data_IF_081254018449
#
_entry.id   IF_081254018449
#
_cell.length_a   1.000
_cell.length_b   1.000
_cell.length_c   1.000
_cell.angle_alpha   90.00
_cell.angle_beta   90.00
_cell.angle_gamma   90.00
#
_symmetry.space_group_name_H-M   'P 1'
#
loop_
_entity.id
_entity.type
_entity.pdbx_description
1 polymer ?
#
# COMPACT_ATOMS: atom_id res chain seq x y z
N UNK A 1 -7.68 0.89 12.15
CA UNK A 1 -7.01 1.16 11.05
C UNK A 1 -5.07 1.29 11.93
N UNK A 2 -4.64 -0.30 11.29
CA UNK A 2 -3.21 0.03 11.41
C UNK A 2 -2.36 -0.88 9.94
N UNK A 3 -1.04 -0.55 10.02
CA UNK A 3 -0.42 -1.73 9.16
C UNK A 3 1.12 -2.55 9.74
N UNK A 4 1.12 -3.97 8.62
CA UNK A 4 2.20 -4.51 9.43
C UNK A 4 3.18 -4.92 8.06
N UNK A 5 4.12 -4.79 8.45
CA UNK A 5 5.62 -5.52 7.58
C UNK A 5 5.37 -7.32 7.43
N UNK A 6 5.00 -7.42 6.30
CA UNK A 6 5.58 -8.63 5.18
C UNK A 6 6.78 -8.28 4.69
N UNK A 7 7.72 -9.69 5.09
CA UNK A 7 8.88 -9.92 4.32
C UNK A 7 8.95 -10.58 2.84
N UNK A 8 8.80 -9.64 2.13
CA UNK A 8 8.87 -10.69 0.64
C UNK A 8 9.56 -12.04 -0.03
N UNK A 9 9.00 -12.53 -0.75
CA UNK A 9 9.09 -13.41 -1.65
C UNK A 9 10.40 -13.41 -2.17
N UNK A 10 11.65 -12.90 -1.96
CA UNK A 10 12.78 -12.18 -2.53
C UNK A 10 14.05 -12.35 -1.90
N UNK A 11 15.70 -12.18 -2.41
CA UNK A 11 16.33 -12.00 -1.48
C UNK A 11 16.96 -10.91 -1.97
N UNK A 12 17.86 -10.02 -0.73
CA UNK A 12 18.78 -8.88 -0.91
C UNK A 12 20.06 -8.95 -2.07
N UNK A 13 20.24 -9.99 -2.30
CA UNK A 13 20.94 -10.26 -3.32
C UNK A 13 20.37 -10.18 -4.93
N UNK A 14 19.34 -10.50 -4.95
CA UNK A 14 18.18 -10.19 -6.61
C UNK A 14 18.98 -8.75 -6.47
N UNK A 15 19.07 -7.48 -5.89
CA UNK A 15 19.09 -6.21 -5.98
C UNK A 15 19.77 -5.93 -7.32
N UNK A 16 19.23 -5.10 -8.33
CA UNK A 16 20.25 -4.79 -9.37
C UNK A 16 19.96 -3.23 -9.43
N UNK A 17 21.02 -2.30 -9.63
CA UNK A 17 20.87 -0.73 -9.72
C UNK A 17 20.10 -0.61 -11.21
N UNK A 18 19.10 -0.43 -10.75
CA UNK A 18 18.25 0.89 -11.69
C UNK A 18 18.29 2.60 -12.14
N UNK A 19 18.64 2.19 -13.34
CA UNK A 19 18.72 3.77 -14.03
C UNK A 19 17.41 4.14 -14.11
N UNK A 20 16.95 5.43 -13.18
CA UNK A 20 16.16 6.00 -13.40
C UNK A 20 15.64 6.32 -14.85
N UNK A 21 14.48 6.24 -14.89
CA UNK A 21 13.91 6.59 -16.62
C UNK A 21 14.69 8.13 -16.66
N UNK A 22 15.08 8.48 -18.07
CA UNK A 22 15.01 10.07 -17.84
C UNK A 22 13.73 10.78 -17.74
N UNK A 23 13.99 11.87 -16.68
CA UNK A 23 12.94 12.43 -16.14
C UNK A 23 12.43 13.37 -17.56
N UNK A 24 12.38 13.44 -18.44
CA UNK A 24 12.05 14.24 -19.76
C UNK A 24 11.18 15.42 -19.02
N UNK A 25 11.75 16.79 -18.73
CA UNK A 25 11.22 17.91 -18.31
C UNK A 25 9.86 18.17 -19.33
N UNK A 26 9.02 18.37 -18.46
CA UNK A 26 7.92 18.66 -19.53
C UNK A 26 7.74 19.28 -20.52
N UNK A 27 8.47 20.36 -20.64
CA UNK A 27 8.87 21.37 -21.53
C UNK A 27 9.62 20.25 -22.92
N UNK A 28 10.34 19.62 -22.55
CA UNK A 28 11.23 18.24 -23.66
C UNK A 28 9.93 17.63 -24.21
N UNK A 29 9.30 17.10 -23.13
CA UNK A 29 7.78 16.28 -23.70
C UNK A 29 7.17 17.09 -24.46
N UNK A 30 6.74 18.08 -24.06
CA UNK A 30 5.73 18.83 -25.14
C UNK A 30 6.53 19.58 -26.01
N UNK A 31 8.02 19.67 -26.54
CA UNK A 31 8.34 20.00 -27.39
C UNK A 31 8.38 18.76 -28.83
N UNK A 32 8.78 17.66 -28.47
CA UNK A 32 8.73 16.63 -28.98
C UNK A 32 7.36 15.86 -29.43
N UNK A 33 6.28 16.11 -28.45
CA UNK A 33 4.76 16.48 -29.10
C UNK A 33 4.73 17.26 -30.27
N UNK A 34 5.06 18.77 -29.92
CA UNK A 34 4.84 19.81 -31.35
C UNK A 34 5.89 19.74 -32.35
N UNK A 35 6.87 18.77 -32.20
CA UNK A 35 7.79 18.49 -33.57
C UNK A 35 6.89 17.23 -34.08
N UNK A 36 6.14 16.26 -33.22
CA UNK A 36 5.01 15.24 -33.89
C UNK A 36 4.23 15.78 -34.43
N UNK A 37 3.59 16.79 -34.03
CA UNK A 37 2.64 17.35 -34.89
C UNK A 37 2.84 17.77 -36.36
N UNK A 38 3.76 18.69 -35.83
CA UNK A 38 4.41 19.19 -36.78
C UNK A 38 4.38 18.16 -38.22
N UNK A 39 5.05 17.48 -37.77
CA UNK A 39 5.55 15.76 -38.28
C UNK A 39 4.36 15.65 -39.22
N UNK A 40 3.48 15.88 -38.71
CA UNK A 40 1.73 15.22 -38.64
C UNK A 40 0.86 16.08 -39.99
N UNK A 41 1.23 17.56 -39.84
CA UNK A 41 0.80 18.09 -40.60
C UNK A 41 1.14 18.38 -42.16
N UNK A 42 2.26 17.82 -42.11
CA UNK A 42 2.87 18.20 -43.74
C UNK A 42 2.83 16.94 -44.52
N UNK A 43 1.90 16.16 -44.39
CA UNK A 43 1.24 15.21 -45.27
C UNK A 43 0.26 15.11 -45.93
N UNK A 44 0.29 16.42 -47.06
CA UNK A 44 -0.27 16.80 -47.75
C UNK A 44 -0.09 16.55 -49.39
N UNK A 45 -0.24 15.57 -49.95
CA UNK A 45 -0.32 14.70 -51.60
C UNK A 45 1.39 14.09 -51.82
N UNK A 46 0.71 13.32 -52.64
CA UNK A 46 1.90 12.83 -53.37
C UNK A 46 3.18 11.74 -52.94
N UNK A 47 2.63 10.70 -53.24
CA UNK A 47 3.26 9.50 -54.03
C UNK A 47 3.23 7.88 -53.64
N UNK A 48 3.19 7.10 -54.37
CA UNK A 48 3.08 6.10 -54.38
C UNK A 48 4.58 5.37 -54.48
N UNK A 49 5.68 5.37 -53.62
CA UNK A 49 7.10 4.20 -53.85
C UNK A 49 7.60 3.86 -52.66
N UNK A 50 7.33 2.63 -52.49
CA UNK A 50 7.93 1.92 -51.28
C UNK A 50 9.86 2.42 -51.43
N UNK A 51 10.09 2.88 -50.19
CA UNK A 51 11.02 3.05 -49.75
C UNK A 51 11.79 1.59 -49.01
N UNK A 52 12.83 1.19 -49.64
CA UNK A 52 14.10 -0.16 -49.12
C UNK A 52 14.44 0.50 -47.65
N UNK A 53 14.52 -0.15 -46.80
CA UNK A 53 15.29 -0.42 -45.46
C UNK A 53 16.57 0.05 -45.55
N UNK A 54 16.80 1.03 -44.95
CA UNK A 54 18.54 1.41 -44.35
C UNK A 54 19.14 0.77 -43.20
N UNK A 55 20.11 -0.27 -43.51
CA UNK A 55 20.91 -1.01 -42.89
C UNK A 55 21.46 0.46 -41.36
N UNK A 56 22.19 -0.02 -40.50
CA UNK A 56 22.91 0.75 -39.68
C UNK A 56 24.00 0.72 -40.01
N UNK A 57 24.65 1.75 -39.93
CA UNK A 57 26.38 2.53 -40.20
C UNK A 57 27.17 1.38 -38.91
N UNK A 58 28.72 0.64 -39.43
CA UNK A 58 29.56 -0.07 -38.52
C UNK A 58 30.32 0.95 -37.72
N UNK A 59 30.78 0.85 -36.87
CA UNK A 59 31.73 1.94 -35.49
C UNK A 59 32.96 1.42 -36.53
N UNK A 60 33.87 2.93 -36.97
CA UNK A 60 35.39 3.19 -36.96
C UNK A 60 35.87 3.74 -35.66
N UNK A 61 37.06 3.80 -35.61
CA UNK A 61 38.05 3.70 -34.49
C UNK A 61 38.40 5.01 -33.74
N UNK A 62 38.90 4.38 -32.39
CA UNK A 62 39.53 4.83 -31.70
C UNK A 62 40.50 6.39 -31.95
N UNK A 63 40.25 7.19 -30.74
CA UNK A 63 41.70 7.67 -30.63
C UNK A 63 40.88 9.24 -29.58
N UNK A 64 41.15 9.57 -28.08
CA UNK A 64 42.05 9.88 -27.10
C UNK A 64 41.58 9.73 -26.01
N UNK A 65 41.82 9.14 -24.82
CA UNK A 65 41.80 9.35 -23.57
C UNK A 65 43.32 9.16 -23.01
N UNK A 66 43.75 10.23 -21.78
CA UNK A 66 43.43 9.97 -20.54
C UNK A 66 43.45 11.49 -19.72
N UNK A 67 42.77 11.71 -19.04
CA UNK A 67 42.30 12.28 -17.34
C UNK A 67 42.45 11.62 -16.62
N UNK A 68 43.15 11.04 -15.65
CA UNK A 68 43.61 10.35 -14.15
C UNK A 68 43.11 11.24 -12.94
N UNK A 69 42.18 10.52 -12.29
CA UNK A 69 42.70 10.80 -10.90
C UNK A 69 43.47 9.64 -9.70
N UNK A 70 44.27 9.98 -9.31
CA UNK A 70 45.02 9.29 -8.23
C UNK A 70 44.53 8.10 -7.93
N UNK A 71 45.95 7.32 -7.67
CA UNK A 71 46.17 5.67 -6.86
C UNK A 71 45.90 6.19 -5.65
N UNK A 72 45.12 5.13 -5.10
CA UNK A 72 45.50 4.42 -3.45
C UNK A 72 44.96 3.46 -3.32
N UNK A 73 45.69 2.22 -3.22
CA UNK A 73 45.89 0.92 -2.54
C UNK A 73 44.81 -0.14 -3.16
N UNK A 74 45.41 -1.32 -3.63
CA UNK A 74 44.67 -2.32 -3.96
C UNK A 74 43.92 -3.08 -3.14
N UNK A 75 42.12 -2.83 -3.27
CA UNK A 75 41.67 -4.11 -2.75
C UNK A 75 41.42 -5.26 -3.79
N UNK A 76 41.52 -6.22 -3.73
CA UNK A 76 41.38 -7.41 -4.64
C UNK A 76 39.69 -7.33 -5.17
N UNK A 77 39.39 -7.51 -6.56
CA UNK A 77 37.54 -7.25 -6.82
C UNK A 77 37.51 -8.12 -5.74
N UNK A 78 35.97 -7.57 -5.34
CA UNK A 78 35.45 -8.80 -4.25
C UNK A 78 34.78 -9.81 -4.85
N UNK A 79 34.51 -10.98 -4.10
CA UNK A 79 34.02 -12.20 -4.90
C UNK A 79 32.43 -11.73 -5.15
N UNK A 80 31.71 -12.05 -5.82
CA UNK A 80 30.04 -12.00 -5.85
C UNK A 80 29.65 -12.65 -4.82
N UNK A 81 28.78 -11.52 -3.97
CA UNK A 81 28.04 -12.26 -2.47
C UNK A 81 28.62 -11.13 -1.67
N UNK A 82 29.74 -10.72 -1.49
CA UNK A 82 30.57 -9.73 -0.35
C UNK A 82 30.28 -8.49 -0.38
N UNK A 83 28.55 -8.18 -0.28
CA UNK A 83 28.14 -7.07 0.42
C UNK A 83 28.40 -5.79 1.08
N UNK A 84 29.84 -6.46 2.07
CA UNK A 84 30.30 -5.53 3.48
C UNK A 84 30.16 -4.11 3.06
N UNK A 85 29.85 -3.25 3.12
CA UNK A 85 29.92 -1.84 2.81
C UNK A 85 29.22 -1.03 2.42
N UNK A 86 27.96 -1.98 0.67
CA UNK A 86 27.31 -1.60 -0.21
C UNK A 86 26.24 -0.96 0.27
N UNK A 87 25.61 0.49 0.18
CA UNK A 87 24.50 1.10 0.45
C UNK A 87 23.40 0.66 -0.58
N UNK A 88 22.47 0.00 -0.50
CA UNK A 88 21.49 -0.24 -0.80
C UNK A 88 20.33 0.71 -0.71
N UNK A 89 20.00 1.15 -1.45
CA UNK A 89 18.13 1.86 -1.33
C UNK A 89 17.54 1.87 -2.68
N UNK A 90 16.04 2.03 -1.72
CA UNK A 90 14.76 2.19 -3.12
C UNK A 90 15.09 3.06 -3.96
N UNK A 91 15.86 4.24 -4.18
CA UNK A 91 16.41 5.28 -5.25
C UNK A 91 17.11 4.32 -6.06
N UNK A 92 17.72 3.92 -5.61
CA UNK A 92 19.05 3.34 -6.68
C UNK A 92 18.95 1.77 -6.94
N UNK A 93 18.36 1.10 -6.05
CA UNK A 93 18.02 -0.39 -6.42
C UNK A 93 16.81 -1.06 -6.63
N UNK A 94 16.23 -2.21 -7.35
CA UNK A 94 15.23 -2.88 -7.53
C UNK A 94 15.64 -4.45 -7.91
N UNK A 95 14.79 -5.40 -6.52
CA UNK A 95 14.93 -6.83 -6.84
C UNK A 95 14.42 -7.08 -8.00
N UNK A 96 15.04 -7.89 -9.64
CA UNK A 96 14.52 -8.08 -10.35
C UNK A 96 13.44 -9.39 -10.40
N UNK A 97 13.84 -10.21 -9.11
CA UNK A 97 12.96 -11.34 -8.90
C UNK A 97 11.36 -10.96 -7.95
N UNK A 98 11.20 -9.91 -7.18
CA UNK A 98 10.24 -8.79 -7.16
C UNK A 98 10.27 -7.44 -6.79
N UNK A 99 9.72 -7.13 -8.43
CA UNK A 99 9.97 -5.55 -8.78
C UNK A 99 9.42 -4.22 -7.36
N UNK A 100 7.97 -4.79 -7.08
CA UNK A 100 7.42 -4.95 -6.30
C UNK A 100 7.83 -3.82 -4.96
N UNK A 101 8.59 -5.05 -4.63
CA UNK A 101 9.17 -4.97 -3.21
C UNK A 101 9.78 -3.95 -2.73
N UNK A 102 10.24 -3.50 -1.79
CA UNK A 102 10.99 -2.25 -0.99
C UNK A 102 11.82 -2.64 -0.06
N UNK A 103 13.20 -1.94 0.02
CA UNK A 103 13.79 -2.32 1.62
C UNK A 103 13.35 -1.44 2.54
N UNK A 104 13.27 -2.22 3.79
CA UNK A 104 12.40 -1.48 4.56
C UNK A 104 13.22 -1.94 5.97
N UNK A 105 13.38 -0.98 6.61
CA UNK A 105 14.14 -1.70 8.38
C UNK A 105 12.87 -1.66 9.41
N UNK A 106 12.72 -2.45 10.19
CA UNK A 106 11.76 -2.31 10.85
C UNK A 106 12.46 -1.67 12.12
N UNK A 107 13.41 -1.41 12.49
CA UNK A 107 13.71 -0.40 13.71
C UNK A 107 14.93 -0.26 13.32
N UNK A 108 15.78 0.98 13.64
CA UNK A 108 17.43 1.46 14.06
C UNK A 108 17.94 0.15 14.34
N UNK A 109 19.12 -0.33 13.80
CA UNK A 109 20.06 -1.08 13.77
C UNK A 109 19.77 -2.20 13.32
N UNK A 110 18.11 -3.00 12.47
CA UNK A 110 17.99 -3.81 12.20
C UNK A 110 18.38 -3.63 10.60
N UNK A 111 18.59 -5.10 10.48
CA UNK A 111 18.74 -5.31 8.55
C UNK A 111 17.56 -5.31 8.05
N UNK A 112 17.85 -4.35 6.97
CA UNK A 112 17.21 -4.03 5.71
C UNK A 112 16.30 -5.20 4.83
N UNK A 113 15.21 -5.61 4.76
CA UNK A 113 14.61 -6.51 3.99
C UNK A 113 13.74 -6.23 3.01
N UNK A 114 13.51 -6.76 1.65
CA UNK A 114 12.93 -6.53 1.07
C UNK A 114 11.50 -6.83 1.59
N UNK A 115 9.97 -5.50 1.68
CA UNK A 115 8.70 -5.89 2.60
C UNK A 115 8.12 -5.80 1.72
N UNK A 116 6.51 -5.80 1.44
CA UNK A 116 5.74 -5.19 1.56
C UNK A 116 4.92 -4.72 2.93
N UNK A 117 3.52 -3.71 2.53
CA UNK A 117 2.72 -3.25 3.64
C UNK A 117 1.51 -3.48 3.83
N UNK A 118 1.10 -4.02 4.60
CA UNK A 118 -0.55 -4.97 4.80
C UNK A 118 -1.20 -3.80 5.45
N UNK A 119 -1.79 -3.22 5.53
CA UNK A 119 -3.03 -2.61 5.74
C UNK A 119 -4.27 -3.65 6.27
N UNK A 120 -5.31 -3.17 7.39
CA UNK A 120 -6.23 -3.74 8.10
C UNK A 120 -7.00 -2.67 8.08
N UNK A 121 -8.46 -2.26 8.51
CA UNK A 121 -9.30 -1.80 8.62
C UNK A 121 -10.56 -2.88 9.29
N UNK A 122 -10.31 -2.58 11.14
CA UNK A 122 -10.93 -3.82 11.87
C UNK A 122 -12.14 -2.88 12.55
N UNK A 123 -13.37 -3.12 12.14
CA UNK A 123 -14.73 -3.17 13.41
C UNK A 123 -13.96 -3.77 14.71
N UNK A 124 -13.59 -2.54 15.55
CA UNK A 124 -13.25 -3.19 17.15
C UNK A 124 -13.94 -3.71 18.26
N UNK A 125 -15.10 -3.30 18.01
CA UNK A 125 -16.71 -3.94 18.45
C UNK A 125 -16.40 -5.61 18.26
N UNK A 126 -16.39 -5.72 16.95
CA UNK A 126 -16.83 -7.23 16.56
C UNK A 126 -15.49 -7.89 16.36
N UNK A 127 -14.10 -7.43 16.45
CA UNK A 127 -13.15 -8.37 15.77
C UNK A 127 -12.69 -8.26 14.54
N UNK A 128 -14.11 -7.83 13.85
CA UNK A 128 -14.03 -8.20 12.22
C UNK A 128 -13.20 -7.28 11.25
N UNK A 129 -12.43 -7.86 10.19
CA UNK A 129 -11.67 -7.28 9.31
C UNK A 129 -12.49 -6.89 8.33
N UNK A 130 -12.86 -5.59 8.42
CA UNK A 130 -13.32 -5.23 6.91
C UNK A 130 -12.88 -4.93 5.75
N UNK A 131 -11.62 -4.91 5.83
CA UNK A 131 -10.84 -4.53 4.46
C UNK A 131 -9.57 -4.61 4.93
N UNK A 132 -8.83 -5.61 3.68
CA UNK A 132 -6.90 -5.65 3.71
C UNK A 132 -6.65 -5.28 2.80
N UNK A 133 -5.41 -4.25 2.78
CA UNK A 133 -5.04 -3.64 1.35
C UNK A 133 -3.32 -3.94 1.70
N UNK A 134 -3.02 -4.10 0.69
CA UNK A 134 -1.65 -4.39 0.43
C UNK A 134 -1.17 -3.55 -0.11
N UNK A 135 0.20 -2.81 -0.16
CA UNK A 135 0.95 -1.43 -0.55
C UNK A 135 2.37 -1.88 -0.60
N UNK A 136 2.83 -1.14 -1.35
CA UNK A 136 4.44 -1.01 -1.99
C UNK A 136 4.81 0.19 -1.07
N UNK A 137 6.00 0.32 -0.03
CA UNK A 137 6.12 0.79 0.43
C UNK A 137 6.51 2.09 0.19
N UNK A 138 5.81 3.20 0.82
CA UNK A 138 6.58 4.27 0.04
C UNK A 138 6.03 4.90 2.08
N UNK A 139 6.70 6.88 1.51
CA UNK A 139 6.47 7.52 2.59
C UNK A 139 4.97 7.86 3.21
N UNK A 140 4.26 7.32 2.23
CA UNK A 140 2.20 8.29 1.76
C UNK A 140 1.63 6.86 2.39
N UNK A 141 2.18 5.62 1.63
CA UNK A 141 1.08 4.54 1.67
C UNK A 141 0.21 4.24 2.65
N UNK A 142 0.93 4.25 3.71
CA UNK A 142 0.27 4.03 5.07
C UNK A 142 -1.07 4.82 5.42
N UNK A 143 -0.80 6.49 4.97
CA UNK A 143 -1.88 6.78 4.99
C UNK A 143 -2.82 7.42 3.84
N UNK A 144 -2.31 6.75 2.67
CA UNK A 144 -3.63 7.01 1.55
C UNK A 144 -4.09 5.31 2.15
N UNK A 145 -3.91 3.99 1.68
CA UNK A 145 -4.38 2.87 2.39
C UNK A 145 -5.70 3.42 3.19
N UNK A 146 -5.26 3.79 4.67
CA UNK A 146 -6.16 4.14 5.60
C UNK A 146 -7.55 5.37 5.08
N UNK A 147 -7.11 6.18 4.25
CA UNK A 147 -8.27 6.97 3.84
C UNK A 147 -9.26 6.13 2.53
N UNK A 148 -8.37 5.80 1.33
CA UNK A 148 -8.89 4.79 0.68
C UNK A 148 -9.67 3.36 1.61
N UNK A 149 -9.17 2.59 2.22
CA UNK A 149 -10.11 1.80 2.46
C UNK A 149 -11.65 2.58 3.12
N UNK A 150 -11.40 3.56 3.72
CA UNK A 150 -12.53 4.05 4.45
C UNK A 150 -13.44 4.19 2.99
N UNK A 151 -13.45 5.02 1.92
CA UNK A 151 -13.91 5.11 0.80
C UNK A 151 -14.35 4.03 0.67
N UNK A 152 -13.82 2.67 -0.19
CA UNK A 152 -14.57 1.85 -0.43
C UNK A 152 -14.90 1.20 0.53
N UNK A 153 -15.14 0.84 1.36
CA UNK A 153 -15.81 0.41 2.58
C UNK A 153 -17.55 1.17 2.35
N UNK A 154 -17.46 2.32 2.38
CA UNK A 154 -18.53 3.29 2.29
C UNK A 154 -19.11 3.08 0.69
N UNK A 155 -18.55 2.87 -0.12
CA UNK A 155 -18.48 3.12 -1.10
C UNK A 155 -19.50 1.13 -1.51
N UNK A 156 -19.01 0.04 -1.07
CA UNK A 156 -18.97 -1.36 -1.20
C UNK A 156 -20.26 -1.71 0.05
N UNK A 157 -20.24 -1.17 1.11
CA UNK A 157 -21.13 -1.66 2.12
C UNK A 157 -22.06 0.27 2.49
N UNK A 158 -23.10 0.88 2.44
CA UNK A 158 -23.62 2.17 1.98
C UNK A 158 -24.19 1.82 2.90
N UNK A 159 -24.45 0.30 3.93
CA UNK A 159 -25.58 0.64 5.21
C UNK A 159 -24.28 0.64 6.63
N UNK A 160 -23.10 0.60 6.29
CA UNK A 160 -22.46 0.51 7.12
C UNK A 160 -22.03 2.24 7.92
N UNK A 161 -22.25 2.62 8.74
CA UNK A 161 -21.99 4.44 9.04
C UNK A 161 -20.86 3.47 9.71
N UNK A 162 -19.72 4.52 9.56
CA UNK A 162 -18.32 4.68 10.18
C UNK A 162 -18.18 5.79 10.44
N UNK A 163 -18.60 5.69 12.19
CA UNK A 163 -18.32 6.77 12.96
C UNK A 163 -16.90 7.46 13.17
N UNK A 164 -15.59 6.89 13.70
CA UNK A 164 -14.93 6.97 14.48
C UNK A 164 -13.94 6.03 13.84
N UNK A 165 -12.24 6.68 13.34
CA UNK A 165 -11.38 5.65 13.33
C UNK A 165 -10.60 6.01 14.07
N UNK A 166 -9.49 4.69 14.72
CA UNK A 166 -8.66 5.04 15.54
C UNK A 166 -7.33 4.25 14.46
N UNK A 167 -6.02 4.94 14.65
CA UNK A 167 -5.05 4.37 14.01
C UNK A 167 -3.55 5.24 14.77
N UNK A 168 -2.20 4.58 14.65
CA UNK A 168 -1.29 4.73 15.10
C UNK A 168 -0.61 6.55 15.11
N UNK A 169 0.23 7.03 15.65
CA UNK A 169 0.77 8.63 15.99
C UNK A 169 1.05 8.59 14.39
N UNK A 170 1.81 7.64 13.52
CA UNK A 170 2.45 8.12 12.28
C UNK A 170 1.26 8.25 11.34
N UNK A 171 0.01 8.14 11.56
CA UNK A 171 -1.02 8.51 10.38
C UNK A 171 -1.46 10.57 11.40
N UNK A 172 -1.15 10.73 12.47
CA UNK A 172 -1.31 11.88 12.98
C UNK A 172 -0.84 13.17 11.70
N UNK A 173 -0.94 13.34 10.12
CA UNK A 173 -0.74 14.28 9.39
C UNK A 173 -2.17 14.97 9.17
N UNK A 174 -1.67 15.99 8.80
CA UNK A 174 -2.57 17.04 8.87
C UNK A 174 -3.53 17.10 7.47
N UNK A 175 -2.93 16.69 6.41
CA UNK A 175 -3.79 16.00 5.53
C UNK A 175 -4.54 14.88 5.66
N UNK A 176 -4.14 13.79 6.14
CA UNK A 176 -5.27 12.79 6.66
C UNK A 176 -6.25 13.16 7.77
N UNK A 177 -5.94 13.94 8.66
CA UNK A 177 -6.85 14.26 9.35
C UNK A 177 -7.85 15.11 8.81
N UNK A 178 -7.59 16.25 7.82
CA UNK A 178 -8.54 16.96 6.40
C UNK A 178 -9.32 16.19 6.03
N UNK A 179 -8.57 15.00 5.53
CA UNK A 179 -9.72 14.18 4.81
C UNK A 179 -10.66 13.30 6.06
N UNK A 180 -10.11 12.74 6.76
CA UNK A 180 -11.13 11.93 7.28
C UNK A 180 -12.65 12.92 8.20
N UNK A 181 -12.11 14.35 8.40
CA UNK A 181 -12.49 15.18 8.99
C UNK A 181 -13.42 15.79 8.08
N UNK A 182 -13.56 15.74 6.59
CA UNK A 182 -14.31 15.65 5.59
C UNK A 182 -14.77 14.72 5.58
N UNK A 183 -14.55 13.39 5.42
CA UNK A 183 -15.72 12.09 5.33
C UNK A 183 -16.54 12.25 6.56
N UNK A 184 -16.39 13.48 7.21
CA UNK A 184 -17.64 13.34 8.70
C UNK A 184 -17.13 11.69 9.82
N UNK A 185 -15.68 11.39 9.49
CA UNK A 185 -15.70 10.34 10.45
C UNK A 185 -14.67 11.16 11.31
N UNK A 186 -14.54 10.53 12.76
CA UNK A 186 -14.35 11.13 14.08
C UNK A 186 -12.52 10.75 13.79
N UNK A 187 -11.47 11.37 13.81
CA UNK A 187 -10.16 11.05 13.82
C UNK A 187 -9.92 10.77 14.94
N UNK A 188 -9.64 9.51 16.04
CA UNK A 188 -9.11 9.21 17.31
C UNK A 188 -7.98 8.69 16.98
N UNK A 189 -6.94 9.62 16.30
CA UNK A 189 -5.36 9.03 16.23
C UNK A 189 -4.63 10.34 17.05
N UNK A 190 -3.36 9.34 18.23
CA UNK A 190 -2.82 10.08 18.74
C UNK A 190 -1.96 11.34 18.49
N UNK A 191 -1.95 11.99 18.85
CA UNK A 191 -0.99 13.48 18.26
C UNK A 191 0.09 13.90 19.45
N UNK A 192 1.26 14.12 19.16
CA UNK A 192 2.43 14.43 19.67
C UNK A 192 2.02 15.55 21.39
N UNK A 193 1.62 16.31 20.76
CA UNK A 193 1.06 17.40 21.97
C UNK A 193 -0.68 17.83 22.14
N UNK A 194 -1.28 18.15 22.99
CA UNK A 194 -2.29 18.00 23.01
C UNK A 194 -2.58 19.79 23.32
N UNK A 195 -1.53 20.84 23.73
CA UNK A 195 -1.92 21.97 23.39
C UNK A 195 -2.13 22.05 22.37
N UNK A 196 -2.92 23.57 22.49
CA UNK A 196 -3.70 24.11 21.59
C UNK A 196 -2.76 25.17 20.72
N UNK A 197 -2.41 24.88 19.83
CA UNK A 197 -2.06 26.13 18.95
C UNK A 197 -2.36 27.38 18.78
N UNK A 198 -1.74 28.39 18.55
CA UNK A 198 -2.32 29.68 18.38
C UNK A 198 -2.38 29.78 16.85
N UNK A 199 -3.46 30.64 16.08
CA UNK A 199 -3.51 31.17 14.96
C UNK A 199 -2.42 31.67 14.27
N UNK A 200 -1.78 31.27 13.62
CA UNK A 200 -0.97 33.01 12.64
C UNK A 200 -1.63 33.79 12.66
N UNK A 201 -0.97 34.83 12.89
CA UNK A 201 -1.65 36.09 12.63
C UNK A 201 -0.84 36.69 11.62
N UNK A 202 -0.86 37.61 10.72
CA UNK A 202 -0.02 38.38 10.14
C UNK A 202 -0.08 39.79 9.88
N UNK A 203 0.73 40.62 10.23
CA UNK A 203 0.77 42.41 10.43
C UNK A 203 0.43 42.83 9.24
N UNK A 204 0.85 42.35 7.71
CA UNK A 204 0.48 42.94 6.62
C UNK A 204 -0.42 42.06 5.70
N UNK A 205 -1.59 43.10 5.47
CA UNK A 205 -2.19 42.16 4.19
C UNK A 205 -1.56 42.09 2.92
N UNK A 206 -2.19 40.68 2.31
CA UNK A 206 -1.64 40.06 1.33
C UNK A 206 -2.36 40.22 -0.02
N UNK A 207 -1.65 41.15 -1.07
CA UNK A 207 -1.90 40.99 -2.48
C UNK A 207 -2.12 39.93 -3.01
N UNK A 208 -0.92 39.29 -3.58
CA UNK A 208 -0.48 37.95 -4.18
C UNK A 208 -1.53 36.84 -3.77
N UNK A 209 -2.11 36.44 -4.69
CA UNK A 209 -2.72 35.13 -4.88
C UNK A 209 -2.77 33.75 -3.87
N UNK A 210 -1.09 33.78 -4.38
CA UNK A 210 -0.55 32.62 -3.98
C UNK A 210 0.38 32.38 -2.60
N UNK A 211 0.26 33.49 -1.97
CA UNK A 211 0.78 33.76 -0.94
C UNK A 211 -0.56 33.59 -0.11
N UNK A 212 -1.68 34.05 -0.07
CA UNK A 212 -3.10 34.42 0.03
C UNK A 212 -2.99 32.88 0.45
N UNK A 213 -3.04 32.06 -0.47
CA UNK A 213 -3.57 30.43 -0.37
C UNK A 213 -2.84 29.81 0.50
N UNK A 214 -1.42 29.86 0.94
CA UNK A 214 -0.51 29.42 1.40
C UNK A 214 -0.62 29.57 2.89
N UNK A 215 -1.01 31.12 2.89
CA UNK A 215 -1.45 31.57 4.65
C UNK A 215 -2.34 30.87 5.27
N UNK A 216 -3.57 30.44 4.18
CA UNK A 216 -5.14 30.10 4.24
C UNK A 216 -4.59 28.44 4.44
N UNK A 217 -3.65 27.98 3.96
CA UNK A 217 -3.46 26.58 4.29
C UNK A 217 -2.80 26.20 5.77
N UNK A 218 -2.04 27.29 6.03
CA UNK A 218 -1.34 27.56 7.30
C UNK A 218 -2.62 27.47 8.09
N UNK A 219 -3.47 28.33 8.34
CA UNK A 219 -4.68 28.64 9.42
C UNK A 219 -5.13 27.65 9.16
N UNK A 220 -5.80 26.46 8.26
CA UNK A 220 -6.78 25.40 8.19
C UNK A 220 -5.65 24.33 8.77
N UNK A 221 -4.29 24.48 8.58
CA UNK A 221 -3.73 23.11 9.28
C UNK A 221 -3.68 23.16 10.82
N UNK A 222 -3.80 24.58 11.20
CA UNK A 222 -3.90 24.74 12.57
C UNK A 222 -4.99 24.61 13.37
N UNK A 223 -6.50 24.85 12.86
CA UNK A 223 -7.75 24.43 13.06
C UNK A 223 -8.01 23.12 12.80
N UNK A 224 -7.46 22.46 12.03
CA UNK A 224 -7.90 20.79 12.08
C UNK A 224 -6.70 20.51 13.05
N UNK A 225 -6.22 20.53 13.37
CA UNK A 225 -4.70 20.02 13.98
C UNK A 225 -5.10 20.00 15.44
N UNK A 226 -5.85 21.69 15.79
CA UNK A 226 -6.36 22.01 17.16
C UNK A 226 -8.19 21.36 17.46
N UNK A 227 -8.94 20.96 16.43
CA UNK A 227 -10.02 20.05 16.24
C UNK A 227 -9.71 18.77 16.89
N UNK A 228 -8.75 18.28 16.62
CA UNK A 228 -8.24 16.84 17.11
C UNK A 228 -7.75 16.70 18.09
N UNK A 229 -6.87 17.96 18.51
CA UNK A 229 -6.19 17.42 19.87
C UNK A 229 -7.37 18.14 21.01
N UNK A 230 -8.58 18.73 20.96
CA UNK A 230 -9.75 18.89 21.54
C UNK A 230 -10.37 17.51 21.56
N UNK A 231 -10.78 16.63 20.44
CA UNK A 231 -10.92 15.25 20.49
C UNK A 231 -10.04 14.62 21.68
N UNK A 232 -8.75 14.46 20.59
CA UNK A 232 -8.05 13.35 22.37
C UNK A 232 -8.40 14.08 23.30
N UNK A 233 -8.76 15.28 23.68
CA UNK A 233 -8.85 15.41 25.72
C UNK A 233 -9.98 15.00 25.76
N UNK A 234 -11.13 14.22 25.38
CA UNK A 234 -12.08 13.65 25.81
C UNK A 234 -12.04 11.96 26.12
N UNK A 235 -13.18 12.41 26.95
CA UNK A 235 -12.77 10.75 27.93
C UNK A 235 -13.29 9.56 26.85
N UNK A 236 -14.38 9.46 25.64
CA UNK A 236 -14.75 8.73 25.32
C UNK A 236 -13.53 8.31 24.11
N UNK A 237 -12.79 9.48 24.30
CA UNK A 237 -11.11 8.75 23.20
C UNK A 237 -10.39 7.81 24.08
N UNK A 238 -10.54 8.13 25.37
CA UNK A 238 -9.65 7.13 26.16
C UNK A 238 -10.24 5.41 25.91
N UNK A 239 -11.49 5.50 25.84
CA UNK A 239 -12.04 3.85 26.45
C UNK A 239 -12.19 3.63 24.37
N UNK A 240 -12.09 4.15 23.64
CA UNK A 240 -11.62 3.40 22.40
C UNK A 240 -10.49 3.33 22.21
N UNK A 241 -9.19 3.83 22.81
CA UNK A 241 -7.82 3.50 22.87
C UNK A 241 -7.44 2.14 23.24
N UNK A 242 -8.07 1.67 24.30
CA UNK A 242 -7.99 0.44 24.27
C UNK A 242 -8.20 -0.55 23.76
N UNK A 243 -9.07 -0.73 22.71
CA UNK A 243 -9.63 -1.53 21.67
C UNK A 243 -8.85 -1.65 20.56
N UNK A 244 -7.50 -0.63 20.51
CA UNK A 244 -7.12 -0.53 19.35
C UNK A 244 -6.03 -1.91 19.36
N UNK A 245 -5.89 -2.67 20.89
CA UNK A 245 -5.01 -3.77 21.25
C UNK A 245 -5.44 -4.83 20.13
N UNK A 246 -6.96 -4.45 20.03
CA UNK A 246 -7.56 -6.10 18.59
C UNK A 246 -6.81 -5.93 17.40
N UNK A 247 -6.57 -4.94 16.64
CA UNK A 247 -5.80 -4.95 15.24
C UNK A 247 -4.81 -5.56 15.36
N UNK A 248 -3.72 -5.53 16.99
CA UNK A 248 -2.52 -6.31 17.13
C UNK A 248 -2.64 -7.36 16.80
N UNK A 249 -3.62 -7.47 17.92
CA UNK A 249 -3.91 -9.31 18.11
C UNK A 249 -4.22 -10.22 16.84
N UNK A 250 -5.09 -9.31 15.94
CA UNK A 250 -5.13 -9.62 14.97
C UNK A 250 -3.97 -9.52 13.59
N UNK A 251 -3.12 -9.10 13.43
CA UNK A 251 -1.90 -8.79 13.17
C UNK A 251 -1.08 -9.96 13.61
N UNK A 252 -0.66 -10.18 14.98
CA UNK A 252 0.11 -11.14 15.55
C UNK A 252 -0.66 -12.94 15.25
N UNK A 253 -2.11 -13.13 15.22
CA UNK A 253 -2.67 -13.80 15.15
C UNK A 253 -2.36 -14.62 13.53
N UNK A 254 -2.54 -13.43 12.46
CA UNK A 254 -2.03 -13.74 10.61
C UNK A 254 -0.61 -13.90 10.96
N UNK A 255 0.49 -13.78 11.92
CA UNK A 255 1.96 -13.84 11.35
C UNK A 255 2.03 -15.32 11.88
N UNK A 256 1.32 -15.71 13.18
CA UNK A 256 1.59 -16.83 14.07
C UNK A 256 0.95 -18.04 13.33
N UNK A 257 -0.14 -17.92 12.78
CA UNK A 257 -0.77 -18.80 12.57
C UNK A 257 -1.44 -19.75 11.56
N UNK A 258 -1.32 -17.92 10.30
CA UNK A 258 -1.79 -17.86 8.97
C UNK A 258 -0.75 -17.07 8.05
N UNK A 259 0.38 -17.54 8.51
CA UNK A 259 1.78 -17.27 7.76
C UNK A 259 1.51 -15.94 6.82
N UNK A 260 1.45 -14.94 7.69
CA UNK A 260 1.40 -13.71 6.80
C UNK A 260 2.51 -13.01 7.28
N UNK A 261 3.79 -14.07 8.32
CA UNK A 261 4.87 -13.44 8.35
C UNK A 261 6.11 -13.36 7.25
N UNK A 262 5.54 -14.14 6.22
CA UNK A 262 6.52 -13.78 4.80
C UNK A 262 5.38 -14.08 3.85
N UNK A 263 5.25 -13.17 2.82
CA UNK A 263 4.89 -13.50 0.71
C UNK A 263 5.04 -15.19 0.44
N UNK A 264 4.18 -15.81 -0.06
CA UNK A 264 4.51 -16.99 -0.72
C UNK A 264 4.79 -16.65 -2.13
N UNK A 265 4.04 -15.66 -2.60
CA UNK A 265 4.19 -15.64 -4.03
C UNK A 265 5.16 -14.01 -4.37
N UNK A 266 5.42 -13.63 -5.12
CA UNK A 266 5.85 -12.28 -5.56
C UNK A 266 5.29 -11.44 -6.34
N UNK A 267 5.38 -10.09 -6.08
CA UNK A 267 4.73 -8.47 -6.92
C UNK A 267 3.38 -8.92 -5.89
N UNK A 268 2.33 -7.26 -6.42
CA UNK A 268 1.76 -6.40 -5.28
C UNK A 268 0.37 -7.53 -5.30
N UNK A 269 -0.13 -7.95 -6.41
CA UNK A 269 -1.07 -8.53 -6.50
C UNK A 269 -1.36 -9.92 -5.64
N UNK A 270 -0.47 -10.61 -6.16
CA UNK A 270 0.08 -12.32 -5.10
C UNK A 270 0.06 -12.00 -3.72
N UNK A 271 0.83 -10.66 -3.69
CA UNK A 271 0.64 -10.57 -2.20
C UNK A 271 -0.86 -10.17 -1.26
N UNK A 272 -1.81 -8.91 -2.03
CA UNK A 272 -2.95 -8.21 -2.12
C UNK A 272 -4.05 -9.36 -1.64
N UNK A 273 -3.50 -10.79 -2.50
CA UNK A 273 -4.44 -12.20 -2.44
C UNK A 273 -4.32 -13.12 -1.50
N UNK A 274 -2.90 -12.86 -0.88
CA UNK A 274 -2.42 -13.57 0.06
C UNK A 274 -3.20 -13.08 1.78
N UNK A 275 -3.11 -11.85 1.63
CA UNK A 275 -3.82 -10.92 2.49
C UNK A 275 -5.10 -10.93 2.36
N UNK A 276 -5.95 -10.76 1.73
CA UNK A 276 -7.45 -10.91 1.73
C UNK A 276 -7.76 -12.58 2.11
N UNK A 277 -6.71 -13.63 1.52
CA UNK A 277 -7.63 -15.11 2.20
C UNK A 277 -6.84 -15.22 3.75
N UNK A 278 -6.15 -14.79 4.33
CA UNK A 278 -5.43 -14.59 5.22
C UNK A 278 -6.64 -14.09 6.09
N UNK A 279 -7.79 -13.01 5.86
CA UNK A 279 -8.45 -12.18 6.88
C UNK A 279 -9.87 -13.11 6.52
N UNK A 280 -10.15 -13.63 5.63
CA UNK A 280 -11.36 -14.09 5.19
C UNK A 280 -11.14 -15.09 6.36
N UNK A 281 -10.24 -16.19 6.41
CA UNK A 281 -9.81 -17.16 7.53
C UNK A 281 -9.87 -16.80 9.12
N UNK A 282 -9.24 -15.82 8.97
CA UNK A 282 -9.35 -14.94 9.94
C UNK A 282 -10.72 -14.11 10.33
N UNK A 283 -11.57 -14.05 9.87
CA UNK A 283 -13.14 -13.56 9.82
C UNK A 283 -14.13 -14.76 10.18
N UNK A 284 -13.70 -15.85 9.28
CA UNK A 284 -14.22 -17.29 9.16
C UNK A 284 -14.61 -17.87 10.58
N UNK A 285 -13.10 -17.39 11.33
CA UNK A 285 -12.73 -18.56 12.90
C UNK A 285 -13.67 -17.28 13.95
N UNK A 286 -13.51 -16.64 13.69
CA UNK A 286 -15.00 -15.44 14.62
C UNK A 286 -16.29 -15.55 13.84
N UNK A 287 -16.30 -15.80 13.02
CA UNK A 287 -17.86 -16.12 12.95
C UNK A 287 -18.19 -17.97 13.57
N UNK A 288 -17.35 -19.03 13.24
CA UNK A 288 -17.87 -20.09 14.13
C UNK A 288 -17.91 -20.07 15.65
N UNK A 289 -17.39 -19.11 16.45
CA UNK A 289 -17.87 -18.37 17.61
C UNK A 289 -19.32 -18.59 17.97
N UNK A 290 -20.18 -17.92 16.80
CA UNK A 290 -21.24 -17.58 16.89
C UNK A 290 -21.89 -18.49 16.11
N UNK A 291 -21.83 -19.34 15.53
CA UNK A 291 -22.16 -20.65 14.93
C UNK A 291 -22.12 -22.17 16.37
N UNK A 292 -23.25 -21.39 17.30
CA UNK A 292 -24.14 -22.38 17.99
C UNK A 292 -23.45 -23.95 18.48
N UNK A 293 -22.19 -23.34 19.67
CA UNK A 293 -21.95 -24.84 19.87
C UNK A 293 -22.86 -25.75 19.81
N UNK A 294 -22.79 -27.25 19.00
CA UNK A 294 -23.44 -28.31 19.41
C UNK A 294 -23.92 -28.32 20.62
N UNK A 295 -25.34 -28.30 21.30
CA UNK A 295 -25.60 -29.05 22.37
C UNK A 295 -24.40 -30.19 23.04
N UNK A 296 -23.63 -30.31 23.48
CA UNK A 296 -22.79 -31.49 24.26
C UNK A 296 -24.24 -32.63 24.31
N UNK A 297 -23.20 -33.22 23.92
CA UNK A 297 -24.33 -34.72 23.10
C UNK A 297 -24.66 -35.19 24.70
N UNK A 298 -26.84 -35.14 24.43
CA UNK A 298 -27.10 -35.17 25.73
C UNK A 298 -28.60 -34.64 26.27
N UNK A 299 -28.95 -33.82 25.45
CA UNK A 299 -30.28 -33.65 24.98
C UNK A 299 -31.18 -33.63 24.15
N UNK A 300 -31.74 -34.72 23.37
CA UNK A 300 -32.54 -35.01 22.60
C UNK A 300 -33.66 -34.26 22.55
N UNK A 301 -33.80 -32.97 21.94
CA UNK A 301 -35.57 -32.46 22.11
C UNK A 301 -34.95 -31.73 20.91
N UNK A 302 -35.74 -31.82 19.85
CA UNK A 302 -36.60 -31.39 18.41
C UNK A 302 -36.63 -29.68 18.24
N UNK A 303 -35.42 -29.64 17.11
CA UNK A 303 -35.38 -27.97 16.61
C UNK A 303 -35.70 -28.32 15.26
N UNK A 304 -36.62 -27.30 14.85
CA UNK A 304 -37.41 -27.28 13.35
C UNK A 304 -36.68 -26.69 12.60
N UNK A 305 -37.55 -26.60 11.33
CA UNK A 305 -36.74 -26.45 9.82
C UNK A 305 -36.14 -25.87 9.85
N UNK A 306 -35.68 -24.60 10.03
CA UNK A 306 -34.88 -23.35 9.57
C UNK A 306 -33.51 -23.75 9.21
N UNK A 307 -33.32 -24.81 9.79
CA UNK A 307 -31.82 -25.54 9.78
C UNK A 307 -31.26 -25.56 8.43
N UNK A 308 -32.29 -26.38 7.53
CA UNK A 308 -32.00 -26.44 6.27
C UNK A 308 -31.76 -25.68 5.31
N UNK A 309 -32.00 -24.38 5.82
CA UNK A 309 -31.75 -23.48 4.43
C UNK A 309 -30.47 -22.92 4.61
N UNK A 310 -29.86 -22.35 6.18
CA UNK A 310 -29.02 -21.95 6.16
C UNK A 310 -27.70 -22.68 5.91
N UNK A 311 -27.68 -24.55 6.28
CA UNK A 311 -27.14 -25.58 6.07
C UNK A 311 -26.62 -24.70 4.38
N UNK A 312 -27.30 -25.50 3.55
CA UNK A 312 -27.60 -25.60 1.60
C UNK A 312 -27.21 -24.30 1.46
N UNK A 313 -27.23 -22.85 2.29
CA UNK A 313 -26.98 -21.51 1.49
C UNK A 313 -25.56 -21.48 2.00
N UNK A 314 -24.65 -21.73 2.68
CA UNK A 314 -23.21 -21.36 3.18
C UNK A 314 -22.75 -22.77 2.18
N UNK A 315 -23.59 -23.95 2.50
CA UNK A 315 -22.65 -25.32 1.33
C UNK A 315 -22.84 -24.48 0.15
N UNK A 316 -23.27 -24.17 -0.43
CA UNK A 316 -23.84 -23.18 -1.92
C UNK A 316 -22.83 -22.17 -2.10
N UNK A 317 -22.45 -21.71 -1.06
CA UNK A 317 -21.08 -20.86 -1.27
C UNK A 317 -20.33 -21.09 -0.97
N UNK A 318 -19.45 -22.38 -0.36
CA UNK A 318 -18.31 -23.01 -0.37
C UNK A 318 -18.16 -23.77 -1.69
N UNK A 319 -18.92 -24.29 -2.01
CA UNK A 319 -19.03 -25.07 -3.36
C UNK A 319 -19.26 -23.96 -4.43
N UNK A 320 -19.38 -23.11 -4.36
CA UNK A 320 -19.37 -21.68 -5.80
C UNK A 320 -17.76 -21.45 -5.56
N UNK A 321 -17.63 -21.29 -4.23
CA UNK A 321 -16.09 -20.72 -3.87
C UNK A 321 -14.94 -21.96 -4.16
N UNK A 322 -15.40 -23.48 -4.28
CA UNK A 322 -14.38 -24.34 -4.80
C UNK A 322 -14.11 -24.55 -6.03
N UNK A 323 -15.93 -24.50 -6.85
CA UNK A 323 -15.50 -24.38 -8.36
C UNK A 323 -14.80 -23.04 -8.86
N UNK A 324 -15.23 -22.01 -8.61
CA UNK A 324 -14.56 -20.75 -9.12
C UNK A 324 -13.04 -20.80 -9.08
N UNK A 325 -12.35 -21.11 -7.67
CA UNK A 325 -10.79 -21.34 -7.65
C UNK A 325 -10.63 -22.68 -8.63
N UNK A 326 -11.25 -23.62 -8.65
CA UNK A 326 -10.66 -25.04 -9.24
C UNK A 326 -10.72 -24.52 -10.77
N UNK A 327 -11.99 -23.38 -11.32
CA UNK A 327 -11.52 -23.25 -12.46
C UNK A 327 -10.85 -22.08 -12.92
N UNK A 328 -10.15 -21.44 -12.23
CA UNK A 328 -9.64 -20.25 -12.18
C UNK A 328 -8.14 -21.15 -12.00
N UNK A 329 -7.74 -22.23 -11.09
CA UNK A 329 -6.82 -23.04 -11.47
C UNK A 329 -6.68 -23.65 -12.73
N UNK A 330 -7.60 -24.66 -13.01
CA UNK A 330 -7.80 -25.08 -14.54
C UNK A 330 -7.32 -24.02 -15.80
N UNK A 331 -7.50 -22.73 -15.48
CA UNK A 331 -7.78 -21.40 -17.10
C UNK A 331 -6.04 -21.24 -16.63
N UNK A 332 -5.72 -20.91 -15.15
CA UNK A 332 -4.10 -21.14 -15.82
C UNK A 332 -3.35 -21.91 -16.16
N UNK A 333 -3.14 -23.10 -16.19
CA UNK A 333 -2.67 -24.55 -16.70
C UNK A 333 -2.85 -24.70 -18.13
N UNK A 334 -3.59 -24.38 -18.85
CA UNK A 334 -4.39 -23.91 -19.95
C UNK A 334 -3.58 -23.43 -21.59
N UNK A 335 -2.52 -22.36 -20.85
CA UNK A 335 -2.06 -21.50 -21.90
C UNK A 335 -0.43 -21.54 -21.32
N UNK A 336 0.28 -22.74 -21.61
CA UNK A 336 0.83 -23.11 -22.89
C UNK A 336 1.00 -24.32 -23.24
N UNK A 337 1.72 -24.49 -24.42
CA UNK A 337 1.50 -25.43 -25.78
C UNK A 337 0.29 -24.97 -26.81
N UNK A 338 0.49 -24.23 -27.80
CA UNK A 338 0.54 -23.92 -29.11
C UNK A 338 1.95 -22.99 -29.59
#
# INVERSE_FOLDING_TARGET
>A
MDGTLVRANASIHSLKPITPAPVESLDAYLARLEEEDRSFSDGGDEDDSSPSDPHPPDPGPNLSSPGSPSASSGRPPKKPGDFRGERFSNRTHRSITDPDARLYRKSSGQEAHLRYLIHHTVDTRSSVILRTQAKIITGTAEREAATCALLDIRREHPSLRIQSVSGDGGYADTETLDRLLKMDVVPLIPVRSLQKEALPGWRRAVRDPEKARKRWSKIKAVLVRNKVRRLNNQPHYRAIRKRRVVIERLFAEGKAQHGLSRARSRGLEAMQEQAILTAVVQNLKRLSRYVRKRPQTGSSVCLKPAYERLTREVAAFLTVLFVLTSHFVRRRWSIQWT
#
